data_IF_866982419018
#
_entry.id   IF_866982419018
#
_cell.length_a   1.000
_cell.length_b   1.000
_cell.length_c   1.000
_cell.angle_alpha   90.00
_cell.angle_beta   90.00
_cell.angle_gamma   90.00
#
_symmetry.space_group_name_H-M   'P 1'
#
loop_
_entity.id
_entity.type
_entity.pdbx_description
1 polymer ?
#
# COMPACT_ATOMS: atom_id res chain seq x y z
N UNK A 1 -1.99 -17.22 15.11
CA UNK A 1 -2.56 -16.69 13.80
C UNK A 1 -1.76 -15.75 13.42
N UNK A 2 -0.83 -15.72 12.05
CA UNK A 2 -0.58 -14.33 11.33
C UNK A 2 -1.97 -13.36 11.22
N UNK A 3 -1.46 -12.45 11.28
CA UNK A 3 -2.62 -11.21 10.51
C UNK A 3 -1.34 -11.05 9.09
N UNK A 4 -2.28 -10.95 8.19
CA UNK A 4 -2.12 -10.86 6.33
C UNK A 4 -1.81 -9.57 5.86
N UNK A 5 -0.75 -8.99 5.48
CA UNK A 5 -0.57 -7.79 5.07
C UNK A 5 -0.06 -7.51 3.85
N UNK A 6 0.08 -6.50 3.37
CA UNK A 6 0.78 -6.23 2.13
C UNK A 6 1.58 -4.61 2.23
N UNK A 7 2.78 -4.53 0.74
CA UNK A 7 3.71 -3.21 1.06
C UNK A 7 2.65 -2.67 -0.37
N UNK A 8 2.95 -1.43 -0.48
CA UNK A 8 2.42 -0.38 -1.83
C UNK A 8 3.38 0.23 -1.59
N UNK A 9 3.21 0.98 -3.16
CA UNK A 9 3.74 2.10 -3.67
C UNK A 9 3.43 2.60 -4.47
N UNK A 10 3.77 3.96 -5.09
CA UNK A 10 3.10 5.03 -6.30
C UNK A 10 3.44 4.17 -7.64
N UNK A 11 4.17 2.66 -7.34
CA UNK A 11 3.50 1.99 -8.43
C UNK A 11 2.36 1.35 -8.28
N UNK A 12 2.03 0.53 -7.73
CA UNK A 12 0.58 0.49 -7.51
C UNK A 12 -0.34 0.94 -7.70
N UNK A 13 -1.18 1.73 -8.92
CA UNK A 13 -1.61 2.31 -9.42
C UNK A 13 -2.97 1.76 -9.12
N UNK A 14 -4.59 2.30 -9.22
CA UNK A 14 -5.64 2.02 -8.76
C UNK A 14 -6.14 0.64 -8.29
N UNK A 15 -5.85 0.73 -6.89
CA UNK A 15 -5.71 -0.21 -5.97
C UNK A 15 -7.26 -0.64 -5.08
N UNK A 16 -7.93 -1.38 -5.66
CA UNK A 16 -9.53 -1.61 -5.25
C UNK A 16 -9.01 -1.96 -3.52
N UNK A 17 -9.35 -0.76 -2.34
CA UNK A 17 -9.27 -1.50 -1.56
C UNK A 17 -10.33 -2.31 -0.61
N UNK A 18 -11.33 -2.88 -1.25
CA UNK A 18 -12.64 -3.80 -1.16
C UNK A 18 -12.27 -4.90 -1.58
N UNK A 19 -11.93 -5.30 -3.00
CA UNK A 19 -10.81 -6.58 -2.97
C UNK A 19 -9.92 -6.61 -1.99
N UNK A 20 -9.05 -6.14 -2.02
CA UNK A 20 -7.98 -6.51 -0.77
C UNK A 20 -8.39 -6.60 0.67
N UNK A 21 -9.12 -6.07 1.19
CA UNK A 21 -9.84 -6.61 2.09
C UNK A 21 -10.88 -8.12 2.06
N UNK A 22 -11.55 -7.83 0.98
CA UNK A 22 -11.86 -9.16 0.21
C UNK A 22 -10.82 -10.73 0.82
N UNK A 23 -10.10 -10.05 0.08
CA UNK A 23 -9.18 -11.01 0.36
C UNK A 23 -8.43 -11.32 1.58
N UNK A 24 -8.48 -10.68 2.67
CA UNK A 24 -8.17 -11.41 4.53
C UNK A 24 -7.07 -10.43 4.80
N UNK A 25 -7.04 -9.32 3.81
CA UNK A 25 -5.53 -8.68 4.14
C UNK A 25 -6.09 -7.52 5.07
N UNK A 26 -5.15 -7.29 5.87
CA UNK A 26 -5.33 -6.44 7.63
C UNK A 26 -4.81 -5.38 7.72
N UNK A 27 -3.41 -5.00 7.44
CA UNK A 27 -3.10 -3.26 7.23
C UNK A 27 -1.96 -3.74 5.55
N UNK A 28 -1.69 -2.56 5.44
CA UNK A 28 -0.70 -2.32 4.19
C UNK A 28 0.30 -1.37 4.81
N UNK A 29 1.26 -1.52 4.53
CA UNK A 29 2.36 -0.53 4.79
C UNK A 29 2.86 0.54 3.30
N UNK A 30 1.96 1.41 3.23
CA UNK A 30 2.47 2.31 2.14
C UNK A 30 4.36 2.98 1.82
N UNK A 31 4.74 3.17 1.20
CA UNK A 31 5.95 4.03 1.04
C UNK A 31 5.70 5.43 0.89
N UNK A 32 6.59 5.90 1.96
CA UNK A 32 6.25 7.55 2.06
C UNK A 32 7.83 8.01 1.60
N UNK A 33 8.91 7.59 0.91
CA UNK A 33 9.89 8.15 0.16
C UNK A 33 10.81 7.60 -0.69
N UNK A 34 11.78 7.56 -0.82
CA UNK A 34 13.10 7.43 -1.52
C UNK A 34 13.93 8.28 -1.84
N UNK A 35 14.98 7.52 -1.38
CA UNK A 35 16.69 8.32 -0.94
C UNK A 35 16.25 10.08 -0.11
N UNK A 36 16.96 11.14 -0.23
CA UNK A 36 16.83 12.22 -0.20
C UNK A 36 15.78 13.12 -0.41
N UNK A 37 15.74 13.01 -1.65
CA UNK A 37 14.21 14.26 -2.82
C UNK A 37 13.19 13.51 -2.94
N UNK A 38 12.50 12.29 -3.30
CA UNK A 38 11.96 11.70 -3.54
C UNK A 38 10.50 11.41 -2.65
N UNK A 39 9.62 12.25 -2.53
CA UNK A 39 8.22 11.54 -1.98
C UNK A 39 7.32 10.93 -2.75
N UNK A 40 6.80 9.96 -2.61
CA UNK A 40 5.71 9.22 -2.81
C UNK A 40 4.70 9.85 -3.07
N UNK A 41 3.83 10.28 -4.47
CA UNK A 41 2.84 11.31 -4.24
C UNK A 41 1.82 10.37 -3.89
N UNK A 42 1.34 10.81 -2.82
CA UNK A 42 0.06 10.20 -2.37
C UNK A 42 -1.30 10.43 -2.99
N UNK A 43 -2.08 8.54 -3.79
CA UNK A 43 -2.97 9.08 -4.29
C UNK A 43 -4.12 9.18 -3.28
N UNK A 44 -4.83 10.35 -3.38
CA UNK A 44 -6.25 10.32 -2.60
C UNK A 44 -7.12 9.05 -2.77
#
# INVERSE_FOLDING_TARGET
MSKKGIDVSHWDVDIDWSEVANDGIQFAFAKATEGETFQTPVAD
#
